data_IF_750260386439
#
_entry.id   IF_750260386439
#
_cell.length_a   1.000
_cell.length_b   1.000
_cell.length_c   1.000
_cell.angle_alpha   90.00
_cell.angle_beta   90.00
_cell.angle_gamma   90.00
#
_symmetry.space_group_name_H-M   'P 1'
#
loop_
_entity.id
_entity.type
_entity.pdbx_description
1 polymer ?
#
# COMPACT_ATOMS: atom_id res chain seq x y z
N UNK A 1 23.78 6.63 1.39
CA UNK A 1 22.54 7.39 0.40
C UNK A 1 21.81 5.98 0.26
N UNK A 2 20.46 6.58 0.42
CA UNK A 2 19.48 5.27 -0.52
C UNK A 2 18.72 5.81 -1.20
N UNK A 3 19.03 4.65 -2.34
CA UNK A 3 18.61 4.46 -3.88
C UNK A 3 17.22 4.13 -4.38
N UNK A 4 16.25 4.93 -4.47
CA UNK A 4 14.92 4.44 -4.29
C UNK A 4 14.13 4.74 -5.93
N UNK A 5 13.15 3.66 -6.36
CA UNK A 5 12.45 4.11 -7.49
C UNK A 5 10.87 4.21 -6.57
N UNK A 6 10.55 5.13 -7.91
CA UNK A 6 9.16 5.30 -7.27
C UNK A 6 7.78 5.01 -8.45
N UNK A 7 6.88 4.62 -8.17
CA UNK A 7 5.93 4.42 -9.01
C UNK A 7 4.16 4.70 -8.59
N UNK A 8 4.02 5.40 -9.00
CA UNK A 8 2.39 6.01 -8.63
C UNK A 8 1.17 5.47 -9.83
N UNK A 9 0.43 4.55 -9.25
CA UNK A 9 -0.73 4.50 -9.82
C UNK A 9 -1.79 4.72 -9.08
N UNK A 10 -3.23 5.33 -9.63
CA UNK A 10 -4.33 6.03 -9.22
C UNK A 10 -5.28 4.36 -9.72
N UNK A 11 -6.53 4.46 -8.81
CA UNK A 11 -7.29 3.15 -9.05
C UNK A 11 -8.76 4.06 -8.80
N UNK A 12 -9.30 3.24 -9.74
CA UNK A 12 -10.99 4.17 -9.46
C UNK A 12 -11.95 2.72 -9.02
N UNK A 13 -11.26 1.70 -8.36
CA UNK A 13 -12.25 1.11 -8.05
C UNK A 13 -12.68 0.89 -6.32
N UNK A 14 -13.91 1.31 -6.33
CA UNK A 14 -14.27 1.24 -4.89
C UNK A 14 -14.49 0.33 -3.83
N UNK A 15 -13.57 -0.81 -4.31
CA UNK A 15 -13.78 -2.06 -3.05
C UNK A 15 -12.07 -1.50 -2.68
N UNK A 16 -12.17 -1.18 -1.50
CA UNK A 16 -10.98 -0.46 -0.83
C UNK A 16 -9.85 -1.56 -0.26
N UNK A 17 -10.57 -2.90 -0.41
CA UNK A 17 -10.09 -4.22 0.50
C UNK A 17 -9.50 -5.23 -0.88
N UNK A 18 -9.10 -4.62 -1.84
CA UNK A 18 -8.68 -5.42 -2.77
C UNK A 18 -7.46 -4.50 -3.06
N UNK A 19 -7.05 -3.41 -2.12
CA UNK A 19 -5.88 -2.83 -2.34
C UNK A 19 -5.12 -3.67 -0.97
N UNK A 20 -5.74 -3.69 0.32
CA UNK A 20 -5.17 -4.47 0.96
C UNK A 20 -4.93 -5.87 0.58
N UNK A 21 -5.54 -6.85 -0.42
CA UNK A 21 -5.40 -7.56 -1.18
C UNK A 21 -4.18 -7.75 -1.81
N UNK A 22 -3.62 -6.23 -2.27
CA UNK A 22 -2.43 -6.58 -3.14
C UNK A 22 -1.17 -6.27 -2.13
N UNK A 23 -1.68 -5.51 -1.20
CA UNK A 23 -0.16 -5.37 0.15
C UNK A 23 -0.36 -6.80 0.67
N UNK A 24 -1.05 -7.92 0.86
CA UNK A 24 -1.48 -9.03 1.89
C UNK A 24 -0.25 -10.53 1.20
N UNK A 25 -1.20 -10.40 -0.19
CA UNK A 25 -0.85 -11.32 -0.94
C UNK A 25 0.24 -11.00 -2.16
N UNK A 26 0.97 -12.10 -2.87
CA UNK A 26 1.50 -11.65 -3.82
C UNK A 26 1.09 -11.69 -5.07
N UNK A 27 1.44 -10.78 -5.85
CA UNK A 27 0.86 -10.00 -6.94
C UNK A 27 2.07 -9.41 -7.92
N UNK A 28 1.72 -9.48 -9.14
CA UNK A 28 2.49 -8.89 -10.54
C UNK A 28 2.61 -7.98 -10.29
N UNK A 29 3.94 -7.36 -10.02
CA UNK A 29 4.09 -5.82 -10.22
C UNK A 29 3.73 -4.93 -10.85
N UNK A 30 3.91 -5.34 -12.39
CA UNK A 30 3.26 -4.81 -13.65
C UNK A 30 1.65 -4.73 -14.58
N UNK A 31 1.55 -6.02 -14.35
CA UNK A 31 0.10 -6.60 -14.56
C UNK A 31 -0.98 -6.34 -13.33
N UNK A 32 -0.44 -6.36 -12.11
CA UNK A 32 -1.29 -5.99 -11.13
C UNK A 32 -2.09 -7.23 -10.65
N UNK A 33 -2.14 -8.14 -10.88
CA UNK A 33 -2.90 -9.21 -11.09
C UNK A 33 -2.91 -10.24 -9.84
N UNK A 34 -3.05 -11.23 -9.23
CA UNK A 34 -2.59 -11.84 -7.96
C UNK A 34 -1.52 -13.65 -8.84
N UNK A 35 -0.67 -13.37 -8.52
CA UNK A 35 -0.14 -14.80 -8.45
C UNK A 35 -0.53 -15.68 -7.65
N UNK A 36 -0.91 -16.78 -8.47
CA UNK A 36 -1.69 -18.15 -8.08
C UNK A 36 -0.66 -18.94 -7.85
N UNK A 37 -1.07 -19.55 -6.80
CA UNK A 37 -0.43 -21.75 -6.52
C UNK A 37 -1.02 -22.22 -7.73
N UNK A 38 -0.15 -23.86 -7.58
CA UNK A 38 -0.70 -24.69 -8.15
C UNK A 38 -2.43 -24.90 -8.19
N UNK A 39 -2.48 -24.61 -7.30
CA UNK A 39 -4.19 -24.79 -6.64
C UNK A 39 -5.59 -23.61 -6.89
N UNK A 40 -4.46 -22.69 -7.58
CA UNK A 40 -5.05 -21.45 -7.90
C UNK A 40 -5.61 -20.42 -7.18
N UNK A 41 -4.84 -20.65 -5.74
CA UNK A 41 -4.96 -20.37 -4.52
C UNK A 41 -3.82 -18.83 -4.36
N UNK A 42 -4.71 -17.65 -3.44
CA UNK A 42 -3.74 -16.53 -3.48
C UNK A 42 -2.61 -17.28 -2.61
N UNK A 43 -1.17 -16.55 -2.69
CA UNK A 43 -0.12 -16.73 -2.31
C UNK A 43 0.51 -15.36 -1.19
N UNK A 44 -0.16 -15.98 -0.14
CA UNK A 44 0.40 -14.98 1.40
C UNK A 44 2.17 -14.20 1.40
N UNK A 45 1.98 -13.16 0.99
CA UNK A 45 3.31 -12.98 1.27
C UNK A 45 4.00 -12.91 2.75
N UNK A 46 5.07 -13.31 2.53
CA UNK A 46 6.21 -13.71 3.42
C UNK A 46 6.66 -12.25 4.12
N UNK A 47 7.47 -12.42 5.46
CA UNK A 47 8.00 -11.08 5.67
C UNK A 47 7.93 -10.00 5.27
N UNK A 48 6.53 -9.15 5.93
CA UNK A 48 5.85 -8.24 5.34
C UNK A 48 5.62 -7.45 6.84
N UNK A 49 5.26 -6.20 6.54
CA UNK A 49 5.15 -4.79 7.71
C UNK A 49 4.16 -4.39 7.42
N UNK A 50 2.70 -4.15 8.13
CA UNK A 50 1.73 -3.56 7.76
C UNK A 50 1.36 -2.26 8.93
N UNK A 51 1.03 -0.99 8.53
CA UNK A 51 0.75 -0.23 9.42
C UNK A 51 -0.44 0.54 8.68
N UNK A 52 -1.62 1.50 9.25
CA UNK A 52 -2.60 2.32 8.87
C UNK A 52 -2.67 3.40 9.72
N UNK A 53 -2.46 4.57 8.96
CA UNK A 53 -2.95 5.73 9.54
C UNK A 53 -4.09 6.42 9.37
N UNK A 54 -4.73 7.37 10.30
CA UNK A 54 -5.53 7.82 10.49
C UNK A 54 -6.90 6.90 9.75
N UNK A 55 -6.80 6.17 10.64
CA UNK A 55 -7.91 5.17 10.14
C UNK A 55 -8.57 4.62 11.23
N UNK A 56 -8.07 4.98 13.18
CA UNK A 56 -8.55 5.15 13.70
C UNK A 56 -8.25 3.14 14.33
N UNK A 57 -9.13 2.61 14.53
CA UNK A 57 -9.60 1.35 15.40
C UNK A 57 -10.04 0.26 14.61
N UNK A 58 -10.15 1.06 12.89
CA UNK A 58 -11.01 0.58 11.97
C UNK A 58 -10.02 -0.01 11.05
N UNK A 59 -10.30 -0.63 10.38
CA UNK A 59 -9.37 -1.36 9.25
C UNK A 59 -9.88 -0.13 8.16
N UNK A 60 -8.79 -0.37 7.16
CA UNK A 60 -8.67 0.65 6.07
C UNK A 60 -9.32 0.83 5.31
N UNK A 61 -9.87 -0.84 4.48
CA UNK A 61 -11.21 -0.23 3.87
C UNK A 61 -12.97 0.27 4.46
N UNK A 62 -12.73 0.26 5.51
CA UNK A 62 -14.18 1.03 6.48
C UNK A 62 -13.58 2.47 6.81
N UNK A 63 -12.45 2.40 7.22
CA UNK A 63 -12.22 3.76 7.73
C UNK A 63 -12.20 4.49 6.42
N UNK A 64 -11.78 4.47 4.79
CA UNK A 64 -11.88 4.66 3.53
C UNK A 64 -13.58 4.80 3.09
N UNK A 65 -14.56 4.19 3.66
CA UNK A 65 -15.58 4.18 2.96
C UNK A 65 -16.30 4.86 3.50
N UNK A 66 -16.40 5.04 5.77
CA UNK A 66 -16.71 6.16 5.95
C UNK A 66 -16.19 7.77 5.82
N UNK A 67 -15.05 7.49 5.22
CA UNK A 67 -14.55 9.01 5.37
C UNK A 67 -15.47 9.86 4.09
N UNK A 68 -15.87 8.60 2.90
CA UNK A 68 -16.12 9.05 1.43
C UNK A 68 -17.59 9.47 1.71
N UNK A 69 -18.59 8.69 2.54
CA UNK A 69 -20.14 9.00 3.09
C UNK A 69 -20.28 10.12 3.70
N UNK A 70 -19.31 10.76 4.96
CA UNK A 70 -19.36 11.74 5.66
C UNK A 70 -19.10 12.82 5.05
N UNK A 71 -17.75 12.65 4.01
CA UNK A 71 -17.58 14.21 3.17
C UNK A 71 -17.90 14.25 1.70
N UNK A 72 -18.96 13.16 1.69
CA UNK A 72 -19.56 13.16 0.20
C UNK A 72 -18.75 13.07 -0.96
N UNK A 73 -17.42 12.43 -0.62
CA UNK A 73 -16.44 12.27 -2.11
C UNK A 73 -16.25 10.64 -2.49
N UNK A 74 -15.91 10.88 -3.73
CA UNK A 74 -15.39 9.29 -4.71
C UNK A 74 -16.96 8.83 -4.76
N UNK A 75 -17.63 9.15 -4.72
CA UNK A 75 -19.25 8.47 -4.52
C UNK A 75 -19.22 8.30 -6.27
N UNK A 76 -19.09 8.83 -7.42
CA UNK A 76 -19.16 8.48 -8.63
C UNK A 76 -18.13 7.52 -8.93
N UNK A 77 -18.81 6.79 -10.27
CA UNK A 77 -17.94 5.58 -11.33
C UNK A 77 -16.48 5.98 -11.57
N UNK A 78 -16.23 7.46 -12.01
CA UNK A 78 -15.25 7.70 -12.59
C UNK A 78 -14.27 8.22 -11.52
N UNK A 79 -14.46 8.59 -10.42
CA UNK A 79 -13.71 9.07 -9.05
C UNK A 79 -13.08 8.61 -8.86
N UNK A 80 -11.78 8.86 -8.45
CA UNK A 80 -10.40 8.32 -7.98
C UNK A 80 -10.78 7.56 -7.03
N UNK A 81 -10.56 6.49 -6.96
CA UNK A 81 -10.75 5.89 -5.21
C UNK A 81 -9.50 6.16 -4.32
N UNK A 82 -8.79 5.73 -5.05
CA UNK A 82 -7.35 5.73 -4.06
C UNK A 82 -5.79 5.82 -4.95
N UNK A 83 -4.80 6.26 -4.41
CA UNK A 83 -3.30 6.81 -4.81
C UNK A 83 -2.60 5.11 -4.26
N UNK A 84 -2.32 4.43 -5.07
CA UNK A 84 -0.74 3.88 -4.86
C UNK A 84 0.21 4.01 -5.42
N UNK A 85 1.23 4.17 -4.55
CA UNK A 85 2.90 4.38 -4.51
C UNK A 85 3.36 3.06 -4.23
N UNK A 86 4.40 2.63 -4.93
CA UNK A 86 5.20 1.85 -4.86
C UNK A 86 6.62 2.23 -4.56
N UNK A 87 7.44 2.25 -3.45
CA UNK A 87 8.80 2.71 -3.61
C UNK A 87 9.85 1.43 -3.41
N UNK A 88 11.00 1.28 -4.45
CA UNK A 88 11.72 0.17 -4.77
C UNK A 88 12.83 0.60 -4.69
N UNK A 89 13.48 -0.41 -3.10
CA UNK A 89 14.95 0.16 -2.97
C UNK A 89 15.92 -0.77 -3.85
N UNK A 90 17.19 -0.44 -4.36
CA UNK A 90 18.31 -0.85 -4.58
C UNK A 90 18.57 -1.69 -3.66
N UNK A 91 18.63 -3.31 -3.81
CA UNK A 91 19.31 -4.49 -3.24
C UNK A 91 21.06 -4.06 -2.36
N UNK A 92 21.49 -3.18 -3.26
CA UNK A 92 22.79 -2.69 -2.51
C UNK A 92 22.58 -1.59 -1.27
N UNK A 93 21.51 -1.45 -1.35
CA UNK A 93 21.15 -0.64 0.35
C UNK A 93 20.82 -1.72 1.38
N UNK A 94 20.71 -3.11 1.17
CA UNK A 94 21.14 -3.61 2.14
C UNK A 94 22.29 -3.72 3.33
N UNK A 95 23.26 -4.06 2.41
CA UNK A 95 24.63 -4.12 2.93
C UNK A 95 25.19 -3.03 3.24
N UNK A 96 25.01 -1.84 2.37
CA UNK A 96 25.53 -0.87 2.01
C UNK A 96 25.07 0.46 3.12
N UNK A 97 23.93 0.20 3.54
CA UNK A 97 22.93 1.42 4.25
C UNK A 97 22.38 0.58 5.52
N UNK A 98 22.54 -0.49 5.79
CA UNK A 98 21.46 -1.08 6.68
C UNK A 98 19.69 -0.94 6.75
N UNK A 99 19.65 -1.26 5.42
CA UNK A 99 17.96 -1.08 5.36
C UNK A 99 17.79 -2.63 5.31
N UNK A 100 16.70 -2.49 5.91
CA UNK A 100 15.27 -3.59 6.43
C UNK A 100 14.01 -3.75 5.94
N UNK A 101 13.38 -4.31 6.64
CA UNK A 101 11.84 -4.37 6.35
C UNK A 101 11.18 -3.11 7.56
N UNK A 102 11.94 -3.20 8.67
CA UNK A 102 11.61 -1.98 9.71
C UNK A 102 11.39 -0.50 9.20
N UNK A 103 13.24 -0.43 8.85
CA UNK A 103 13.52 0.72 8.44
C UNK A 103 12.82 1.20 7.13
N UNK A 104 12.15 0.62 6.09
CA UNK A 104 11.68 0.73 5.02
C UNK A 104 10.11 0.79 5.60
N UNK A 105 9.61 0.24 6.38
CA UNK A 105 8.68 0.84 6.63
C UNK A 105 8.38 2.08 7.75
N UNK A 106 9.37 2.51 8.38
CA UNK A 106 9.65 3.84 9.23
C UNK A 106 9.50 4.97 7.85
N UNK A 107 10.28 4.57 6.55
CA UNK A 107 10.45 5.71 5.81
C UNK A 107 8.95 6.02 5.28
N UNK A 108 8.26 4.49 4.58
CA UNK A 108 7.06 4.75 4.27
C UNK A 108 5.94 5.38 5.14
N UNK A 109 5.86 5.27 6.34
CA UNK A 109 5.11 5.64 6.87
C UNK A 109 5.40 7.23 7.11
N UNK A 110 6.74 7.84 6.94
CA UNK A 110 7.49 8.94 7.19
C UNK A 110 7.10 9.80 5.74
N UNK A 111 7.19 9.26 4.84
CA UNK A 111 6.08 9.87 3.44
C UNK A 111 5.12 9.92 3.42
N UNK A 112 4.10 9.20 4.27
CA UNK A 112 2.75 9.51 4.09
C UNK A 112 2.26 10.68 5.23
N UNK A 113 3.23 10.65 6.14
CA UNK A 113 2.65 11.83 7.26
C UNK A 113 3.26 13.00 6.51
N UNK A 114 4.20 13.12 6.31
CA UNK A 114 4.85 14.25 5.35
C UNK A 114 3.84 14.69 4.02
N UNK A 115 3.94 13.88 3.66
CA UNK A 115 2.30 14.25 2.13
C UNK A 115 1.60 14.44 1.98
N UNK A 116 0.89 13.47 3.13
CA UNK A 116 0.01 12.98 2.94
C UNK A 116 -1.06 13.17 4.38
N UNK A 117 -1.05 14.28 4.98
CA UNK A 117 -1.45 14.12 6.57
C UNK A 117 -3.12 14.73 6.73
N UNK A 118 -3.56 13.70 7.38
CA UNK A 118 -5.03 13.36 7.82
C UNK A 118 -5.68 12.43 6.79
N UNK A 119 -5.20 11.84 5.63
CA UNK A 119 -5.47 11.14 4.65
C UNK A 119 -5.28 9.84 5.44
N UNK A 120 -6.59 8.73 5.01
CA UNK A 120 -6.28 7.30 5.30
C UNK A 120 -5.28 6.95 4.56
N UNK A 121 -4.66 6.27 5.02
CA UNK A 121 -3.61 5.17 4.61
C UNK A 121 -3.13 3.76 5.15
N UNK A 122 -2.49 2.85 4.01
CA UNK A 122 -2.22 1.81 4.42
C UNK A 122 -0.40 1.57 3.93
N UNK A 123 0.35 1.11 5.22
CA UNK A 123 1.82 1.12 4.45
C UNK A 123 1.93 -0.74 4.89
N UNK A 124 2.95 -0.70 3.78
CA UNK A 124 3.31 -2.33 3.90
C UNK A 124 4.36 -2.57 2.93
N UNK A 125 5.31 -2.79 3.73
CA UNK A 125 6.94 -3.01 3.38
C UNK A 125 6.89 -5.20 3.17
N UNK A 126 7.59 -5.05 2.01
CA UNK A 126 7.89 -6.72 1.88
C UNK A 126 8.73 -6.64 1.36
N UNK A 127 9.43 -8.00 1.65
CA UNK A 127 10.56 -8.50 0.49
C UNK A 127 10.87 -8.78 -0.94
#
# INVERSE_FOLDING_TARGET
>A
MLLATFKHIISKNADYSAAEAYLTFEHDEFTMKPTLDENGRLIPRQDYRISTLNCGDEDFAIACLRANLRYGKNQKREDVKSHHYIISFDPKDVPDHGLNVDLAQSLGEKFCKEHFPGHQAIVCTHA
#
